data_IF_470996487004
#
_entry.id   IF_470996487004
#
_cell.length_a   1.000
_cell.length_b   1.000
_cell.length_c   1.000
_cell.angle_alpha   90.00
_cell.angle_beta   90.00
_cell.angle_gamma   90.00
#
_symmetry.space_group_name_H-M   'P 1'
#
loop_
_entity.id
_entity.type
_entity.pdbx_description
1 polymer ?
#
# COMPACT_ATOMS: atom_id res chain seq x y z
N UNK A 1 -5.87 -2.56 -30.97
CA UNK A 1 -5.88 -3.04 -29.93
C UNK A 1 -4.43 -4.14 -29.49
N UNK A 2 -4.62 -4.90 -29.78
CA UNK A 2 -3.43 -5.72 -29.93
C UNK A 2 -1.96 -5.64 -29.48
N UNK A 3 -1.57 -4.62 -29.92
CA UNK A 3 -0.01 -3.64 -29.65
C UNK A 3 -0.12 -3.23 -28.22
N UNK A 4 -1.15 -2.54 -27.96
CA UNK A 4 -0.77 -1.89 -26.56
C UNK A 4 -0.84 -2.71 -25.23
N UNK A 5 -1.21 -3.81 -26.07
CA UNK A 5 -1.51 -4.76 -24.76
C UNK A 5 -0.26 -6.50 -24.63
N UNK A 6 0.71 -6.46 -25.97
CA UNK A 6 1.41 -6.29 -26.11
C UNK A 6 3.02 -5.75 -25.27
N UNK A 7 2.98 -4.33 -25.24
CA UNK A 7 3.86 -3.66 -24.59
C UNK A 7 3.49 -3.71 -23.26
N UNK A 8 2.48 -3.76 -22.69
CA UNK A 8 1.90 -3.80 -21.41
C UNK A 8 2.79 -5.42 -20.62
N UNK A 9 2.22 -6.23 -21.29
CA UNK A 9 2.95 -7.46 -20.82
C UNK A 9 4.34 -7.89 -21.13
N UNK A 10 5.21 -6.98 -22.06
CA UNK A 10 6.30 -7.19 -22.06
C UNK A 10 6.95 -6.68 -20.59
N UNK A 11 6.39 -5.29 -20.48
CA UNK A 11 6.55 -3.96 -19.30
C UNK A 11 6.65 -4.91 -18.08
N UNK A 12 5.10 -5.68 -17.76
CA UNK A 12 5.73 -6.69 -16.76
C UNK A 12 6.46 -7.49 -16.26
N UNK A 13 6.70 -7.90 -17.04
CA UNK A 13 8.32 -9.04 -17.32
C UNK A 13 9.38 -8.47 -17.23
N UNK A 14 9.61 -7.15 -16.86
CA UNK A 14 10.81 -6.42 -17.25
C UNK A 14 11.76 -6.59 -16.11
N UNK A 15 13.14 -6.49 -15.87
CA UNK A 15 13.74 -7.11 -15.27
C UNK A 15 13.90 -6.11 -14.02
N UNK A 16 13.68 -5.25 -13.79
CA UNK A 16 13.64 -3.71 -12.97
C UNK A 16 11.83 -3.98 -12.65
N UNK A 17 11.30 -4.42 -12.95
CA UNK A 17 9.88 -5.06 -12.27
C UNK A 17 9.83 -5.98 -11.36
N UNK A 18 10.30 -7.35 -11.86
CA UNK A 18 11.04 -8.37 -10.92
C UNK A 18 11.85 -8.17 -9.70
N UNK A 19 12.61 -7.12 -10.31
CA UNK A 19 13.72 -7.07 -9.32
C UNK A 19 12.95 -5.88 -8.07
N UNK A 20 11.60 -5.30 -8.06
CA UNK A 20 11.22 -4.24 -7.34
C UNK A 20 10.38 -5.56 -6.96
N UNK A 21 9.62 -6.23 -7.20
CA UNK A 21 8.97 -7.64 -6.47
C UNK A 21 9.51 -7.88 -5.82
N UNK A 22 10.42 -8.51 -6.06
CA UNK A 22 11.51 -9.21 -5.47
C UNK A 22 11.80 -8.39 -3.62
N UNK A 23 12.37 -7.26 -3.82
CA UNK A 23 12.61 -6.77 -3.08
C UNK A 23 11.15 -6.68 -2.13
N UNK A 24 10.10 -5.75 -2.52
CA UNK A 24 8.83 -5.78 -2.04
C UNK A 24 8.53 -6.84 -1.26
N UNK A 25 8.42 -7.90 -2.31
CA UNK A 25 8.63 -9.92 -0.83
C UNK A 25 9.56 -9.88 -0.05
N UNK A 26 10.74 -9.53 -0.41
CA UNK A 26 11.61 -9.46 0.67
C UNK A 26 11.40 -8.82 2.11
N UNK A 27 11.23 -7.48 1.79
CA UNK A 27 10.94 -6.22 2.70
C UNK A 27 10.07 -7.13 3.72
N UNK A 28 8.63 -7.30 3.17
CA UNK A 28 7.24 -8.16 3.42
C UNK A 28 8.02 -8.94 4.44
N UNK A 29 9.03 -9.86 4.29
CA UNK A 29 9.36 -10.98 5.08
C UNK A 29 10.07 -10.53 6.06
N UNK A 30 10.72 -9.45 5.85
CA UNK A 30 11.43 -8.89 6.82
C UNK A 30 10.65 -8.26 8.00
N UNK A 31 9.92 -7.70 7.44
CA UNK A 31 8.77 -7.94 8.97
C UNK A 31 8.22 -8.69 9.51
N UNK A 32 8.37 -9.67 9.09
CA UNK A 32 8.90 -11.23 10.43
C UNK A 32 9.49 -11.35 11.45
N UNK A 33 11.18 -10.95 10.56
CA UNK A 33 12.15 -11.07 11.88
C UNK A 33 12.09 -9.24 12.72
N UNK A 34 12.48 -8.77 12.16
CA UNK A 34 12.34 -6.98 12.55
C UNK A 34 11.40 -6.37 12.02
N UNK A 35 10.15 -6.07 13.17
CA UNK A 35 8.47 -5.44 12.71
C UNK A 35 8.84 -4.12 12.43
N UNK A 36 9.54 -3.31 13.11
CA UNK A 36 9.84 -1.78 12.87
C UNK A 36 10.33 -1.27 11.49
N UNK A 37 11.76 -1.92 11.66
CA UNK A 37 12.62 -1.94 10.35
C UNK A 37 12.27 -2.95 9.20
N UNK A 38 11.31 -3.66 9.19
CA UNK A 38 11.00 -4.38 8.55
C UNK A 38 9.86 -2.86 7.37
N UNK A 39 9.17 -2.97 8.52
CA UNK A 39 8.01 -1.62 8.05
C UNK A 39 8.30 -0.51 7.75
N UNK A 40 9.05 -0.01 8.07
CA UNK A 40 10.21 1.37 7.69
C UNK A 40 10.48 1.28 6.09
N UNK A 41 11.34 0.10 6.01
CA UNK A 41 11.78 -0.12 4.98
C UNK A 41 11.28 -0.74 3.68
N UNK A 42 10.15 -0.93 3.85
CA UNK A 42 8.57 -1.27 3.05
C UNK A 42 7.54 -0.05 2.65
N UNK A 43 7.83 0.66 3.47
CA UNK A 43 7.38 2.53 3.35
C UNK A 43 8.07 3.29 2.14
N UNK A 44 9.63 2.91 2.47
CA UNK A 44 10.24 3.80 1.63
C UNK A 44 10.42 3.64 0.34
N UNK A 45 10.53 2.13 0.19
CA UNK A 45 10.83 1.12 -1.06
C UNK A 45 9.12 0.97 -1.81
N UNK A 46 8.13 1.56 -1.41
CA UNK A 46 6.81 1.48 -1.72
C UNK A 46 7.13 3.37 -2.63
N UNK A 47 7.11 4.40 -2.11
CA UNK A 47 7.47 5.46 -2.62
C UNK A 47 8.83 5.19 -3.40
N UNK A 48 10.07 4.27 -3.38
CA UNK A 48 10.47 4.24 -4.81
C UNK A 48 10.41 3.59 -5.50
N UNK A 49 9.72 2.21 -5.85
CA UNK A 49 9.01 1.59 -6.93
C UNK A 49 8.36 2.61 -7.49
N UNK A 50 7.50 3.10 -7.05
CA UNK A 50 6.62 4.59 -8.18
C UNK A 50 7.61 5.38 -8.75
N UNK A 51 8.49 5.26 -8.49
CA UNK A 51 9.52 6.20 -9.36
C UNK A 51 10.50 5.67 -10.44
N UNK A 52 10.39 4.35 -10.21
CA UNK A 52 11.49 3.48 -10.62
C UNK A 52 10.35 3.00 -11.59
N UNK A 53 9.01 2.60 -12.04
CA UNK A 53 8.17 2.04 -12.07
C UNK A 53 7.38 2.97 -12.76
N UNK A 54 6.99 4.10 -13.18
CA UNK A 54 6.83 4.83 -13.55
C UNK A 54 7.82 5.84 -14.90
N UNK A 55 8.29 6.36 -13.91
CA UNK A 55 9.72 7.08 -14.61
C UNK A 55 10.51 6.32 -15.12
N UNK A 56 11.38 5.44 -14.89
CA UNK A 56 12.33 4.85 -15.45
C UNK A 56 11.38 3.82 -16.40
N UNK A 57 10.94 2.64 -16.54
CA UNK A 57 10.22 1.12 -16.95
C UNK A 57 9.31 2.03 -18.09
N UNK A 58 8.94 3.48 -17.57
CA UNK A 58 7.70 3.87 -18.07
C UNK A 58 6.39 3.49 -18.15
N UNK A 59 5.96 2.29 -17.14
CA UNK A 59 4.70 1.77 -16.80
C UNK A 59 3.64 2.98 -16.71
N UNK A 60 2.22 2.76 -17.50
CA UNK A 60 1.21 3.12 -17.30
C UNK A 60 0.98 3.29 -15.63
N UNK A 61 0.40 4.17 -14.94
CA UNK A 61 -0.13 4.77 -13.66
C UNK A 61 -1.04 3.95 -12.94
N UNK A 62 -1.94 3.65 -14.05
CA UNK A 62 -2.98 2.41 -13.60
C UNK A 62 -2.54 1.08 -13.69
N UNK A 63 -1.81 1.18 -14.81
CA UNK A 63 -1.14 -0.38 -14.58
C UNK A 63 -0.25 -0.37 -13.24
N UNK A 64 0.78 0.11 -13.15
CA UNK A 64 1.32 0.20 -11.38
C UNK A 64 0.60 0.65 -10.69
N UNK A 65 -0.57 0.97 -10.65
CA UNK A 65 -1.17 0.88 -9.56
C UNK A 65 -2.12 -0.15 -9.46
N UNK A 66 -2.38 -0.72 -9.95
CA UNK A 66 -2.90 -2.09 -10.16
C UNK A 66 -1.68 -3.53 -9.62
N UNK A 67 -0.53 -3.44 -9.84
CA UNK A 67 0.72 -3.65 -9.41
C UNK A 67 0.77 -3.74 -8.08
N UNK A 68 0.94 -2.47 -7.83
CA UNK A 68 1.31 -1.92 -6.64
C UNK A 68 0.24 -2.50 -5.42
N UNK A 69 -0.85 -2.48 -5.96
CA UNK A 69 -1.89 -2.80 -4.86
C UNK A 69 -2.35 -4.62 -4.39
N UNK A 70 -1.49 -4.98 -5.78
CA UNK A 70 -1.23 -6.63 -5.29
C UNK A 70 -0.26 -7.23 -4.76
N UNK A 71 0.82 -5.85 -4.98
CA UNK A 71 2.17 -6.41 -4.20
C UNK A 71 1.95 -6.12 -2.63
N UNK A 72 1.24 -4.91 -2.31
CA UNK A 72 0.99 -4.43 -0.92
C UNK A 72 0.40 -5.86 -0.05
N UNK A 73 -0.24 -6.54 -0.62
CA UNK A 73 -0.70 -7.64 0.21
C UNK A 73 -0.03 -8.73 0.68
N UNK A 74 1.30 -8.57 0.10
CA UNK A 74 2.41 -9.68 0.81
C UNK A 74 2.60 -8.45 2.07
N UNK A 75 2.76 -7.41 2.42
CA UNK A 75 2.81 -6.61 3.57
C UNK A 75 1.80 -7.06 4.62
N UNK A 76 0.64 -6.65 3.73
CA UNK A 76 -0.20 -6.79 4.61
C UNK A 76 -0.71 -7.88 5.68
N UNK A 77 -0.01 -9.09 4.48
CA UNK A 77 -0.18 -10.53 5.50
C UNK A 77 0.44 -10.99 6.83
N UNK A 78 2.15 -10.29 6.04
CA UNK A 78 3.15 -10.17 7.07
C UNK A 78 2.87 -9.53 8.92
N UNK A 79 2.15 -8.13 8.49
CA UNK A 79 1.92 -7.11 9.39
C UNK A 79 1.15 -7.99 10.07
N UNK A 80 -0.17 -8.61 9.45
CA UNK A 80 -1.26 -9.06 10.17
C UNK A 80 -0.71 -10.57 11.00
N UNK A 81 -0.18 -11.71 10.81
CA UNK A 81 0.91 -12.35 11.53
C UNK A 81 1.55 -11.70 12.61
N UNK A 82 2.16 -11.08 12.69
CA UNK A 82 2.99 -9.88 13.39
C UNK A 82 2.28 -9.64 14.31
N UNK A 83 1.11 -8.82 14.00
CA UNK A 83 -0.05 -8.19 15.10
C UNK A 83 -0.48 -9.37 16.00
N UNK A 84 -1.16 -10.47 15.32
CA UNK A 84 -1.38 -11.61 16.33
C UNK A 84 -0.84 -12.00 17.19
N UNK A 85 0.37 -11.95 16.90
CA UNK A 85 1.84 -12.50 18.22
C UNK A 85 1.86 -11.49 18.60
N UNK A 86 1.61 -10.20 18.90
CA UNK A 86 1.43 -9.13 19.77
C UNK A 86 0.21 -9.13 20.33
N UNK A 87 -0.76 -10.28 20.20
CA UNK A 87 -2.24 -9.98 20.49
C UNK A 87 -3.50 -9.19 20.10
N UNK A 88 -2.96 -8.50 18.75
CA UNK A 88 -4.04 -7.23 18.06
C UNK A 88 -4.85 -7.94 17.02
N UNK A 89 -4.87 -9.84 17.04
CA UNK A 89 -5.25 -10.15 15.70
C UNK A 89 -6.28 -9.67 15.03
N UNK A 90 -7.47 -9.92 16.27
CA UNK A 90 -8.82 -9.02 15.30
C UNK A 90 -9.29 -8.52 14.85
N UNK A 91 -8.65 -6.86 15.74
CA UNK A 91 -8.41 -5.63 15.13
C UNK A 91 -8.07 -5.70 13.82
N UNK A 92 -6.91 -5.97 13.96
CA UNK A 92 -6.59 -6.08 12.35
C UNK A 92 -6.66 -6.91 11.26
N UNK A 93 -7.45 -7.79 11.57
CA UNK A 93 -8.14 -8.80 11.27
C UNK A 93 -9.02 -7.90 10.17
N UNK A 94 -9.94 -6.69 10.89
CA UNK A 94 -10.98 -6.40 10.81
C UNK A 94 -10.61 -5.18 9.66
N UNK A 95 -9.25 -4.41 9.93
CA UNK A 95 -8.37 -3.29 9.14
C UNK A 95 -8.04 -4.29 7.46
N UNK A 96 -8.02 -5.36 7.68
CA UNK A 96 -7.30 -6.09 6.88
C UNK A 96 -8.13 -6.17 5.75
N UNK A 97 -9.46 -6.55 6.27
CA UNK A 97 -11.00 -6.92 5.46
C UNK A 97 -11.34 -5.60 4.96
N UNK A 98 -11.10 -4.62 5.61
CA UNK A 98 -12.15 -3.19 5.55
C UNK A 98 -11.45 -2.89 4.11
N UNK A 99 -9.96 -3.12 4.37
CA UNK A 99 -8.86 -2.61 3.43
C UNK A 99 -8.89 -3.47 2.20
N UNK A 100 -9.22 -4.71 1.96
CA UNK A 100 -9.94 -5.82 1.31
C UNK A 100 -11.03 -5.17 0.62
N UNK A 101 -12.40 -4.95 0.94
CA UNK A 101 -13.23 -4.06 0.21
C UNK A 101 -12.50 -3.13 -0.77
N UNK A 102 -12.03 -2.13 -0.39
CA UNK A 102 -11.93 -0.96 -1.17
C UNK A 102 -10.43 -1.58 -2.72
N UNK A 103 -9.56 -2.75 -2.15
CA UNK A 103 -8.69 -3.31 -3.29
C UNK A 103 -9.88 -3.85 -4.33
N UNK A 104 -10.75 -4.65 -3.85
CA UNK A 104 -11.95 -5.36 -4.92
C UNK A 104 -12.72 -4.63 -5.84
N UNK A 105 -13.00 -3.04 -4.90
CA UNK A 105 -13.88 -2.52 -5.70
C UNK A 105 -12.71 -1.51 -6.69
N UNK A 106 -11.68 -1.01 -6.18
CA UNK A 106 -10.79 -0.51 -7.54
C UNK A 106 -10.74 -1.39 -8.21
N UNK A 107 -10.04 -2.63 -7.74
CA UNK A 107 -9.69 -3.67 -9.21
C UNK A 107 -11.05 -3.92 -10.09
N UNK A 108 -12.04 -4.00 -9.78
CA UNK A 108 -12.91 -4.12 -11.08
C UNK A 108 -13.75 -2.59 -11.49
N UNK A 109 -13.53 -1.48 -10.75
CA UNK A 109 -13.80 -0.62 -11.47
C UNK A 109 -12.80 0.77 -11.95
N UNK A 110 -11.59 0.56 -11.31
CA UNK A 110 -10.41 1.33 -11.13
C UNK A 110 -10.54 2.90 -11.18
N UNK A 111 -11.86 3.38 -10.09
CA UNK A 111 -12.44 4.35 -9.18
C UNK A 111 -11.55 4.55 -8.02
N UNK A 112 -10.35 5.40 -8.30
CA UNK A 112 -9.66 5.98 -7.02
C UNK A 112 -10.57 6.32 -5.56
N UNK A 113 -11.70 6.94 -5.69
CA UNK A 113 -12.52 7.33 -5.08
C UNK A 113 -12.58 6.40 -3.76
N UNK A 114 -12.50 4.78 -4.16
CA UNK A 114 -12.44 3.70 -3.47
C UNK A 114 -11.44 3.58 -1.99
N UNK A 115 -10.14 4.47 -2.74
CA UNK A 115 -9.33 4.51 -1.30
C UNK A 115 -9.31 5.77 -0.15
N UNK A 116 -10.62 6.46 -0.95
CA UNK A 116 -11.10 7.82 0.07
C UNK A 116 -11.13 6.77 1.17
N UNK A 117 -12.27 6.00 0.54
CA UNK A 117 -13.69 5.58 1.41
C UNK A 117 -13.07 4.27 2.62
N UNK A 118 -11.97 3.81 1.76
CA UNK A 118 -11.74 2.16 2.30
C UNK A 118 -10.17 3.06 2.39
N UNK A 119 -9.51 4.03 3.19
CA UNK A 119 -8.28 4.51 3.42
C UNK A 119 -6.98 3.10 4.01
N UNK A 120 -6.12 3.29 3.53
CA UNK A 120 -4.77 2.45 4.15
C UNK A 120 -4.40 2.86 5.94
N UNK A 121 -5.96 1.96 6.85
CA UNK A 121 -5.74 2.56 8.21
C UNK A 121 -4.77 1.24 8.63
N UNK A 122 -4.24 0.45 7.96
CA UNK A 122 -3.51 -0.90 8.64
C UNK A 122 -2.40 -0.52 8.73
N UNK A 123 -1.79 -0.01 7.75
CA UNK A 123 -0.69 0.78 8.01
C UNK A 123 0.16 1.48 9.38
N UNK A 124 -1.09 2.75 9.34
CA UNK A 124 -1.41 3.28 10.96
C UNK A 124 -1.22 2.81 11.99
N UNK A 125 -2.32 2.02 12.08
CA UNK A 125 -2.49 0.80 13.05
C UNK A 125 -0.88 0.01 13.66
N UNK A 126 -0.82 -0.58 12.52
CA UNK A 126 0.71 -1.30 12.48
C UNK A 126 2.11 -0.28 13.35
N UNK A 127 2.14 0.75 12.79
CA UNK A 127 3.04 1.61 13.27
C UNK A 127 2.64 1.99 14.53
N UNK A 128 1.48 1.81 15.30
CA UNK A 128 0.92 2.55 16.48
C UNK A 128 1.16 1.12 16.93
N UNK A 129 1.16 -0.10 16.81
CA UNK A 129 1.07 -0.76 17.66
C UNK A 129 2.88 -1.03 17.86
N UNK A 130 3.40 -1.30 17.11
CA UNK A 130 4.71 -1.40 17.25
C UNK A 130 5.47 0.43 18.23
N UNK A 131 5.50 1.26 17.95
CA UNK A 131 6.01 2.49 18.51
C UNK A 131 5.14 2.58 20.27
N UNK A 132 3.96 1.63 20.41
CA UNK A 132 3.26 2.78 21.58
C UNK A 132 2.37 1.67 22.26
N UNK A 133 2.39 0.42 21.80
CA UNK A 133 1.63 -0.46 22.61
C UNK A 133 2.93 -1.08 23.64
N UNK A 134 2.33 -1.49 24.72
CA UNK A 134 0.92 -1.89 25.67
C UNK A 134 0.11 -0.26 26.70
N UNK A 135 1.70 0.35 26.31
CA UNK A 135 1.34 1.83 27.40
C UNK A 135 0.54 2.97 27.15
N UNK A 136 0.50 3.08 26.13
CA UNK A 136 0.28 4.52 25.62
C UNK A 136 -1.26 5.05 25.01
N UNK A 137 -2.00 5.64 25.24
CA UNK A 137 -3.30 6.01 24.92
C UNK A 137 -4.01 6.03 23.75
N UNK A 138 -5.03 5.46 23.66
CA UNK A 138 -5.79 5.27 22.05
C UNK A 138 -5.76 6.75 21.33
N UNK A 139 -5.33 7.42 21.72
CA UNK A 139 -5.49 8.67 21.06
C UNK A 139 -4.21 9.19 19.93
N UNK A 140 -3.26 8.37 20.11
CA UNK A 140 -2.26 8.15 19.24
C UNK A 140 -3.21 7.20 17.92
N UNK A 141 -3.93 6.55 17.69
CA UNK A 141 -4.35 5.97 16.81
C UNK A 141 -5.12 6.59 15.94
N UNK A 142 -5.96 7.64 16.82
CA UNK A 142 -6.97 8.09 16.26
C UNK A 142 -6.36 9.34 15.48
N UNK A 143 -5.02 10.03 16.08
CA UNK A 143 -4.68 10.96 15.57
C UNK A 143 -3.76 10.53 13.85
N UNK A 144 -3.48 9.55 13.99
CA UNK A 144 -2.52 8.46 12.98
C UNK A 144 -3.96 8.16 12.03
N UNK A 145 -4.95 7.89 11.93
CA UNK A 145 -6.45 7.53 11.42
C UNK A 145 -6.52 9.12 10.69
N UNK A 146 -6.78 10.13 11.59
CA UNK A 146 -7.32 11.32 10.77
C UNK A 146 -6.36 12.13 10.05
N UNK A 147 -4.94 12.01 10.00
CA UNK A 147 -3.85 12.30 9.68
C UNK A 147 -4.11 11.67 8.31
N UNK A 148 -4.07 10.10 7.98
CA UNK A 148 -4.37 9.41 7.04
C UNK A 148 -5.56 9.77 6.41
N UNK A 149 -6.55 9.63 7.17
CA UNK A 149 -7.65 10.34 6.13
C UNK A 149 -7.50 11.72 5.32
N UNK A 150 -6.71 12.55 5.82
CA UNK A 150 -6.81 14.09 5.22
C UNK A 150 -5.62 13.86 4.05
N UNK A 151 -5.04 12.72 4.33
CA UNK A 151 -3.78 12.95 2.95
C UNK A 151 -4.55 11.82 1.92
N UNK A 152 -5.21 10.58 2.31
CA UNK A 152 -6.04 10.69 1.26
C UNK A 152 -7.29 11.25 0.56
N UNK A 153 -7.63 12.19 1.02
CA UNK A 153 -8.63 13.31 0.34
C UNK A 153 -7.63 14.24 -0.40
N UNK A 154 -6.04 14.42 0.34
CA UNK A 154 -5.51 15.47 -0.84
C UNK A 154 -4.70 14.63 -1.29
N UNK A 155 -4.73 13.29 -1.75
CA UNK A 155 -3.82 12.77 -2.55
C UNK A 155 -5.23 12.35 -4.10
N UNK A 156 -6.29 11.84 -3.66
CA UNK A 156 -7.11 11.60 -4.57
C UNK A 156 -8.42 12.72 -5.07
N UNK A 157 -8.92 13.50 -3.99
CA UNK A 157 -9.69 14.17 -4.36
C UNK A 157 -8.97 15.69 -4.25
N UNK A 158 -8.12 16.32 -4.03
CA UNK A 158 -7.66 17.96 -3.84
C UNK A 158 -6.69 17.89 -5.22
N UNK A 159 -5.51 16.64 -5.42
CA UNK A 159 -4.75 16.86 -5.85
C UNK A 159 -4.77 16.69 -7.51
N UNK A 160 -5.77 15.49 -8.23
CA UNK A 160 -6.15 15.37 -9.15
C UNK A 160 -6.57 16.87 -9.72
N UNK A 161 -7.32 17.63 -9.10
CA UNK A 161 -8.03 18.27 -9.43
C UNK A 161 -7.42 19.76 -9.08
N UNK A 162 -6.58 20.24 -8.65
CA UNK A 162 -5.49 21.27 -8.76
C UNK A 162 -4.11 20.92 -10.06
N UNK A 163 -3.92 19.71 -10.11
CA UNK A 163 -3.40 19.54 -11.14
C UNK A 163 -3.79 18.59 -12.28
N UNK A 164 -4.39 19.31 -12.77
CA UNK A 164 -5.40 18.50 -14.01
C UNK A 164 -4.66 17.66 -15.23
N UNK A 165 -3.05 17.49 -15.07
CA UNK A 165 -2.47 17.23 -15.99
C UNK A 165 -1.82 15.74 -15.76
N UNK A 166 -2.97 14.82 -16.44
CA UNK A 166 -2.26 13.06 -16.84
C UNK A 166 -3.67 12.34 -17.25
N UNK A 167 -4.31 12.93 -17.96
CA UNK A 167 -5.37 12.00 -18.98
C UNK A 167 -4.81 11.26 -19.92
#
# INVERSE_FOLDING_TARGET
MSTRVHIQTTLSWHPLTIATLLIRVSLALYILVHPLWGFLWSMVFDYLDSQILIHVVRMNRMTYQRWDKCVDWCAYATQLVVAARYGFFVPFLFLFLYRFVGFVGFMRTNKRVYFIFFPNLFDMAFLWMLLFSPATPWVWLALLFFAKEVHEFILHYWWPHAHPTEG
#
